data_IF_259134513662
#
_entry.id   IF_259134513662
#
_cell.length_a   1.000
_cell.length_b   1.000
_cell.length_c   1.000
_cell.angle_alpha   90.00
_cell.angle_beta   90.00
_cell.angle_gamma   90.00
#
_symmetry.space_group_name_H-M   'P 1'
#
loop_
_entity.id
_entity.type
_entity.pdbx_description
1 polymer ?
#
# COMPACT_ATOMS: atom_id res chain seq x y z
N UNK A 1 7.70 4.51 8.13
CA UNK A 1 5.96 4.60 7.72
C UNK A 1 5.66 5.94 8.25
N UNK A 2 4.54 6.59 7.35
CA UNK A 2 4.32 7.66 7.70
C UNK A 2 2.47 7.64 7.55
N UNK A 3 1.88 8.47 8.34
CA UNK A 3 0.67 8.72 8.54
C UNK A 3 0.15 9.97 7.50
N UNK A 4 -0.79 9.19 6.98
CA UNK A 4 -1.27 10.37 5.70
C UNK A 4 -2.56 10.35 5.71
N UNK A 5 -3.23 11.86 5.21
CA UNK A 5 -4.72 11.95 5.37
C UNK A 5 -5.39 11.61 3.64
N UNK A 6 -6.51 11.60 4.20
CA UNK A 6 -7.08 10.97 2.42
C UNK A 6 -6.72 12.30 1.40
N UNK A 7 -6.91 13.58 1.76
CA UNK A 7 -6.16 14.65 1.26
C UNK A 7 -4.91 14.25 0.40
N UNK A 8 -4.36 13.81 1.51
CA UNK A 8 -3.31 13.78 1.10
C UNK A 8 -2.54 12.45 -0.29
N UNK A 9 -3.24 11.34 0.06
CA UNK A 9 -3.56 10.66 -1.49
C UNK A 9 -3.98 10.79 -1.94
N UNK A 10 -5.10 11.33 -2.23
CA UNK A 10 -5.34 12.22 -3.68
C UNK A 10 -4.23 13.07 -3.83
N UNK A 11 -4.06 13.80 -3.82
CA UNK A 11 -2.54 14.98 -4.01
C UNK A 11 -1.67 13.93 -4.77
N UNK A 12 -0.75 12.55 -4.09
CA UNK A 12 -0.06 12.06 -4.23
C UNK A 12 0.10 11.04 -5.44
N UNK A 13 -1.51 10.34 -5.71
CA UNK A 13 -1.77 9.40 -6.72
C UNK A 13 -1.84 10.09 -7.62
N UNK A 14 -2.18 11.81 -7.64
CA UNK A 14 -2.82 12.47 -8.71
C UNK A 14 -1.53 13.50 -9.61
N UNK A 15 -0.31 13.28 -8.52
CA UNK A 15 1.26 13.87 -9.00
C UNK A 15 1.98 13.05 -9.67
N UNK A 16 1.74 11.55 -9.49
CA UNK A 16 2.25 10.56 -10.02
C UNK A 16 3.80 10.65 -9.39
N UNK A 17 4.73 11.59 -8.53
CA UNK A 17 5.93 11.74 -8.54
C UNK A 17 6.37 10.15 -7.48
N UNK A 18 5.62 9.92 -6.78
CA UNK A 18 6.20 9.10 -5.51
C UNK A 18 5.78 7.82 -5.57
N UNK A 19 6.40 6.62 -5.46
CA UNK A 19 5.59 5.13 -5.33
C UNK A 19 5.69 5.01 -3.84
N UNK A 20 4.59 4.78 -3.37
CA UNK A 20 4.10 4.49 -2.18
C UNK A 20 3.07 3.17 -1.82
N UNK A 21 3.19 2.47 -0.42
CA UNK A 21 2.03 0.93 -0.14
C UNK A 21 1.38 2.23 0.66
N UNK A 22 0.32 2.19 0.87
CA UNK A 22 -0.59 2.24 1.56
C UNK A 22 -1.78 0.97 2.56
N UNK A 23 -2.15 1.05 3.70
CA UNK A 23 -3.05 0.12 3.94
C UNK A 23 -4.55 0.95 4.15
N UNK A 24 -5.32 0.24 3.51
CA UNK A 24 -7.10 0.82 3.74
C UNK A 24 -7.64 -0.63 3.97
N UNK A 25 -8.37 -0.60 4.47
CA UNK A 25 -8.87 -1.74 5.42
C UNK A 25 -8.44 -3.05 5.82
N UNK A 26 -7.46 -2.78 5.92
CA UNK A 26 -6.57 -4.20 6.18
C UNK A 26 -5.94 -4.76 4.41
N UNK A 27 -6.16 -4.22 3.30
CA UNK A 27 -5.52 -4.45 2.28
C UNK A 27 -4.29 -2.87 1.78
N UNK A 28 -3.56 -4.02 1.05
CA UNK A 28 -2.51 -3.64 1.19
C UNK A 28 -2.36 -2.88 -0.36
N UNK A 29 -2.41 -1.84 -0.71
CA UNK A 29 -2.07 -1.00 -2.33
C UNK A 29 -1.27 -0.62 -2.22
N UNK A 30 -0.02 -0.89 -4.02
CA UNK A 30 0.92 -0.30 -4.09
C UNK A 30 0.46 0.60 -5.47
N UNK A 31 1.04 1.49 -5.11
CA UNK A 31 0.98 2.85 -5.93
C UNK A 31 1.98 3.13 -6.64
N UNK A 32 2.06 3.15 -8.40
CA UNK A 32 3.27 3.84 -9.03
C UNK A 32 2.69 4.47 -10.19
N UNK A 33 3.33 5.59 -9.34
CA UNK A 33 2.95 6.63 -11.47
C UNK A 33 1.60 6.75 -11.65
N UNK A 34 1.15 6.97 -10.44
CA UNK A 34 -0.60 7.00 -10.35
C UNK A 34 -1.54 5.41 -10.84
N UNK A 35 -0.72 4.78 -10.97
CA UNK A 35 -1.40 3.14 -10.85
C UNK A 35 -1.33 2.45 -9.56
N UNK A 36 -2.68 2.03 -9.53
CA UNK A 36 -3.06 1.32 -7.94
C UNK A 36 -2.93 0.04 -8.36
N UNK A 37 -2.18 -0.95 -7.46
CA UNK A 37 -2.64 -2.24 -7.96
C UNK A 37 -2.30 -2.51 -5.89
N UNK A 38 -4.10 -3.51 -5.98
CA UNK A 38 -4.38 -4.23 -4.71
C UNK A 38 -3.13 -5.65 -4.93
N UNK A 39 -2.81 -5.61 -3.51
CA UNK A 39 -2.55 -7.01 -3.23
C UNK A 39 -3.62 -8.20 -3.27
N UNK A 40 -2.89 -9.15 -3.70
CA UNK A 40 -3.73 -10.33 -3.69
C UNK A 40 -3.94 -11.38 -2.70
N UNK A 41 -4.87 -12.02 -2.35
CA UNK A 41 -5.48 -12.06 -0.84
C UNK A 41 -4.53 -12.69 -0.31
N UNK A 42 -3.51 -13.74 -0.68
CA UNK A 42 -2.50 -14.83 -0.10
C UNK A 42 -1.38 -13.23 0.01
N UNK A 43 -0.84 -12.93 -0.55
CA UNK A 43 0.21 -12.12 0.13
C UNK A 43 -0.13 -10.69 0.33
N UNK A 44 -1.52 -10.85 0.41
CA UNK A 44 -2.06 -9.61 1.50
C UNK A 44 -1.77 -10.18 3.10
N UNK A 45 -2.46 -10.89 3.09
CA UNK A 45 -2.46 -11.89 4.10
C UNK A 45 -1.31 -11.81 5.32
N UNK A 46 0.35 -12.41 4.10
CA UNK A 46 1.37 -12.58 4.18
C UNK A 46 2.04 -11.25 5.00
N UNK A 47 1.74 -10.20 3.99
CA UNK A 47 1.82 -8.35 4.96
C UNK A 47 1.32 -7.96 5.85
N UNK A 48 0.54 -8.54 6.27
CA UNK A 48 -0.61 -8.32 7.37
C UNK A 48 0.51 -8.99 8.89
N UNK A 49 0.84 -10.38 8.86
CA UNK A 49 1.38 -11.02 9.38
C UNK A 49 2.60 -9.74 9.68
N UNK A 50 3.59 -10.21 8.73
CA UNK A 50 4.73 -8.71 8.93
C UNK A 50 4.55 -7.46 9.34
N UNK A 51 3.49 -7.20 8.98
CA UNK A 51 2.74 -5.41 9.51
C UNK A 51 2.35 -5.63 11.06
N UNK A 52 1.92 -6.96 11.23
CA UNK A 52 1.60 -7.66 13.19
C UNK A 52 3.29 -7.08 13.73
N UNK A 53 3.93 -8.13 13.20
CA UNK A 53 5.78 -8.04 13.46
C UNK A 53 6.23 -6.99 13.50
N UNK A 54 6.12 -5.51 12.72
CA UNK A 54 6.54 -4.23 12.16
C UNK A 54 6.13 -3.56 13.56
N UNK A 55 4.66 -3.81 13.99
CA UNK A 55 3.83 -2.87 15.13
C UNK A 55 4.53 -3.06 16.64
N UNK A 56 4.43 -4.71 16.34
CA UNK A 56 5.26 -5.41 17.98
C UNK A 56 6.73 -4.80 18.46
N UNK A 57 6.84 -4.10 17.36
CA UNK A 57 8.95 -3.80 17.39
C UNK A 57 9.89 -5.08 16.89
N UNK A 58 9.57 -6.35 16.36
CA UNK A 58 10.21 -7.38 16.27
C UNK A 58 10.86 -7.29 15.08
N UNK A 59 10.55 -6.35 14.02
CA UNK A 59 11.17 -5.71 13.03
C UNK A 59 11.35 -4.42 12.62
N UNK A 60 12.48 -3.82 12.47
CA UNK A 60 12.51 -2.63 11.73
C UNK A 60 12.00 -1.91 10.62
N UNK A 61 11.63 -0.48 10.78
CA UNK A 61 11.20 -0.07 9.31
C UNK A 61 11.88 -1.03 7.62
N UNK A 62 13.20 -0.36 8.05
CA UNK A 62 14.29 -1.40 6.77
C UNK A 62 13.75 -2.60 6.18
N UNK A 63 13.34 -3.45 7.31
CA UNK A 63 12.42 -5.13 6.77
C UNK A 63 11.46 -5.30 6.20
N UNK A 64 10.50 -3.88 6.94
CA UNK A 64 9.26 -3.78 6.68
C UNK A 64 9.12 -3.50 5.10
N UNK A 65 10.41 -2.41 4.67
CA UNK A 65 10.12 -1.86 3.25
C UNK A 65 10.56 -3.40 2.50
N UNK A 66 11.39 -3.56 3.02
CA UNK A 66 12.01 -4.38 1.95
C UNK A 66 11.22 -5.90 1.54
N UNK A 67 10.49 -6.34 2.89
CA UNK A 67 9.49 -7.50 2.81
C UNK A 67 8.25 -7.06 1.85
N UNK A 68 8.24 -5.55 1.69
CA UNK A 68 7.26 -5.04 0.70
C UNK A 68 7.35 -4.81 -0.51
N UNK A 69 9.11 -4.42 -0.93
CA UNK A 69 9.56 -4.60 -2.23
C UNK A 69 9.48 -5.34 -3.01
N UNK A 70 9.77 -6.86 -1.93
CA UNK A 70 9.78 -7.80 -2.26
C UNK A 70 8.78 -8.96 -2.94
N UNK A 71 7.49 -8.44 -1.93
CA UNK A 71 6.02 -8.82 -2.34
C UNK A 71 5.24 -8.17 -3.61
N UNK A 72 5.89 -6.87 -3.99
CA UNK A 72 5.64 -6.30 -4.94
C UNK A 72 6.24 -6.80 -5.85
N UNK A 73 7.44 -7.05 -5.99
CA UNK A 73 8.00 -7.80 -7.06
C UNK A 73 7.52 -9.10 -7.28
N UNK A 74 7.64 -9.78 -6.28
CA UNK A 74 7.08 -11.54 -6.59
C UNK A 74 5.76 -11.08 -7.63
N UNK A 75 4.82 -10.29 -6.78
CA UNK A 75 3.45 -10.16 -7.51
C UNK A 75 2.99 -9.65 -9.41
N UNK A 76 4.06 -8.28 -9.48
CA UNK A 76 4.36 -8.06 -10.44
C UNK A 76 4.77 -9.18 -11.78
N UNK A 77 5.50 -9.84 -11.18
CA UNK A 77 5.97 -11.06 -12.34
C UNK A 77 4.37 -11.93 -13.24
N UNK A 78 3.31 -11.49 -12.45
CA UNK A 78 2.11 -12.18 -13.40
C UNK A 78 0.97 -11.33 -13.41
N UNK A 79 0.43 -11.41 -14.37
CA UNK A 79 -0.77 -11.39 -14.90
C UNK A 79 -2.53 -10.48 -14.35
N UNK A 80 -2.50 -11.27 -13.39
CA UNK A 80 -2.99 -10.93 -12.50
C UNK A 80 -3.07 -9.61 -11.12
N UNK A 81 -1.59 -9.15 -11.32
CA UNK A 81 -1.55 -7.88 -10.09
C UNK A 81 -2.17 -6.68 -11.08
N UNK A 82 -3.14 -6.81 -11.19
CA UNK A 82 -3.61 -5.64 -12.10
C UNK A 82 -4.08 -4.16 -11.77
N UNK A 83 -4.27 -2.99 -11.96
CA UNK A 83 -4.44 -1.55 -11.91
C UNK A 83 -5.88 -1.76 -11.80
N UNK A 84 -6.25 -1.47 -10.61
CA UNK A 84 -7.15 -0.69 -9.74
C UNK A 84 -7.86 0.06 -10.13
N UNK A 85 -9.31 0.02 -10.76
CA UNK A 85 -10.22 1.78 -10.96
C UNK A 85 -9.88 2.61 -9.95
N UNK A 86 -9.43 3.38 -10.12
CA UNK A 86 -8.78 4.91 -9.48
C UNK A 86 -10.24 5.11 -8.40
N UNK A 87 -11.24 5.75 -9.17
CA UNK A 87 -12.69 6.11 -8.49
C UNK A 87 -13.21 5.06 -7.64
N UNK A 88 -13.01 3.40 -7.69
CA UNK A 88 -12.92 2.92 -6.77
C UNK A 88 -12.33 3.17 -5.31
N UNK A 89 -10.55 3.38 -5.73
CA UNK A 89 -9.78 3.11 -4.42
C UNK A 89 -10.28 4.49 -4.14
N UNK A 90 -10.60 6.08 -4.92
CA UNK A 90 -10.57 7.37 -4.20
C UNK A 90 -11.46 7.03 -2.92
N UNK A 91 -12.80 6.53 -4.03
CA UNK A 91 -13.95 6.09 -3.05
C UNK A 91 -14.03 5.81 -1.10
N UNK A 92 -12.87 5.12 -1.76
CA UNK A 92 -12.91 4.15 -0.54
C UNK A 92 -11.76 4.80 0.47
N UNK A 93 -10.74 5.63 0.10
CA UNK A 93 -10.33 6.51 0.78
C UNK A 93 -11.11 7.76 1.32
N UNK A 94 -12.13 8.44 0.56
CA UNK A 94 -12.48 9.92 1.02
C UNK A 94 -13.72 8.99 1.84
N UNK A 95 -14.13 7.16 2.13
CA UNK A 95 -14.65 6.96 3.18
C UNK A 95 -14.21 6.58 4.54
N UNK A 96 -12.91 7.21 4.74
CA UNK A 96 -11.91 6.92 6.05
C UNK A 96 -12.45 8.23 6.61
N UNK A 97 -13.06 7.89 8.08
CA UNK A 97 -12.51 9.68 9.23
C UNK A 97 -11.10 9.10 9.08
N UNK A 98 -10.08 8.52 9.20
CA UNK A 98 -8.93 8.20 9.72
C UNK A 98 -7.77 8.01 8.79
N UNK A 99 -7.04 8.74 9.19
CA UNK A 99 -5.14 8.29 8.62
C UNK A 99 -5.04 6.77 7.87
N UNK A 100 -4.13 7.02 7.19
CA UNK A 100 -3.71 6.26 6.43
C UNK A 100 -1.79 5.51 7.17
N UNK A 101 -1.80 4.85 6.87
CA UNK A 101 -0.15 4.07 6.93
C UNK A 101 0.07 4.06 5.42
N UNK A 102 1.38 4.69 5.57
CA UNK A 102 2.08 4.81 4.16
C UNK A 102 3.73 4.18 4.13
N UNK A 103 4.14 3.58 3.02
CA UNK A 103 5.30 3.35 3.38
C UNK A 103 5.74 3.96 1.80
N UNK A 104 6.74 4.80 2.34
CA UNK A 104 7.21 5.80 0.74
C UNK A 104 8.86 4.59 0.62
N UNK A 105 9.17 4.67 -0.79
CA UNK A 105 10.38 3.94 -1.41
C UNK A 105 11.37 5.27 -2.34
#
# INVERSE_FOLDING_TARGET
>A
MKKITAKMVNMLVENKKERFVIIVNHCFYYIEKGHIYRFQQHNNTKMLTVLGSFYDGEIENEQMITALQKSIIDQMQYDWFTDVWKETFFERINRSSSDFDAFFF
#
